data_IF_182165669908
#
_entry.id   IF_182165669908
#
_cell.length_a   1.000
_cell.length_b   1.000
_cell.length_c   1.000
_cell.angle_alpha   90.00
_cell.angle_beta   90.00
_cell.angle_gamma   90.00
#
_symmetry.space_group_name_H-M   'P 1'
#
loop_
_entity.id
_entity.type
_entity.pdbx_description
1 polymer ?
#
# COMPACT_ATOMS: atom_id res chain seq x y z
N UNK A 1 2.47 -9.60 -7.08
CA UNK A 1 0.76 -9.62 -6.89
C UNK A 1 -0.07 -10.02 -7.89
N UNK A 2 0.55 -10.33 -9.39
CA UNK A 2 -0.15 -10.45 -10.49
C UNK A 2 -0.69 -12.41 -11.14
N UNK A 3 -1.19 -13.00 -10.11
CA UNK A 3 -1.70 -14.76 -10.51
C UNK A 3 -2.83 -14.87 -10.21
N UNK A 4 -3.71 -15.13 -11.45
CA UNK A 4 -4.99 -15.78 -12.16
C UNK A 4 -6.43 -14.75 -11.71
N UNK A 5 -6.36 -13.07 -12.29
CA UNK A 5 -7.82 -12.56 -12.86
C UNK A 5 -8.52 -13.50 -13.61
N UNK A 6 -9.39 -14.09 -13.01
CA UNK A 6 -11.06 -14.69 -13.64
C UNK A 6 -10.93 -13.78 -14.84
N UNK A 7 -10.94 -13.68 -16.49
CA UNK A 7 -11.42 -13.46 -17.40
C UNK A 7 -12.39 -12.59 -17.40
N UNK A 8 -13.09 -13.21 -16.78
CA UNK A 8 -15.12 -12.98 -16.67
C UNK A 8 -14.51 -12.09 -15.53
N UNK A 9 -14.15 -11.45 -14.91
CA UNK A 9 -14.29 -10.23 -13.82
C UNK A 9 -13.86 -9.22 -14.54
N UNK A 10 -14.15 -7.82 -14.38
CA UNK A 10 -13.70 -6.78 -14.91
C UNK A 10 -12.72 -6.41 -13.61
N UNK A 11 -11.27 -6.04 -14.48
CA UNK A 11 -10.13 -5.81 -13.58
C UNK A 11 -9.94 -4.36 -13.88
N UNK A 12 -10.22 -3.58 -13.06
CA UNK A 12 -9.52 -1.48 -13.05
C UNK A 12 -7.88 -1.60 -12.11
N UNK A 13 -7.23 -0.93 -12.77
CA UNK A 13 -5.86 -0.58 -12.35
C UNK A 13 -5.78 0.94 -11.76
N UNK A 14 -5.60 1.16 -10.74
CA UNK A 14 -5.06 3.04 -10.85
C UNK A 14 -3.42 2.74 -9.85
N UNK A 15 -2.85 1.49 -9.75
CA UNK A 15 -1.59 1.86 -9.49
C UNK A 15 -0.84 0.91 -10.78
N UNK A 16 -0.04 1.70 -10.81
CA UNK A 16 0.78 2.19 -12.16
C UNK A 16 0.19 2.68 -13.45
N UNK A 17 -1.14 3.47 -13.07
CA UNK A 17 -1.89 4.04 -14.55
C UNK A 17 -3.11 3.74 -14.41
N UNK A 18 -3.82 4.57 -15.20
CA UNK A 18 -5.21 3.56 -15.37
C UNK A 18 -5.64 2.60 -16.53
N UNK A 19 -6.09 1.46 -16.17
CA UNK A 19 -6.29 0.57 -17.46
C UNK A 19 -7.67 -0.43 -17.09
N UNK A 20 -8.19 -0.71 -17.78
CA UNK A 20 -9.18 -2.00 -17.86
C UNK A 20 -9.16 -2.64 -18.03
N UNK A 21 -9.38 -3.73 -17.65
CA UNK A 21 -9.15 -5.01 -18.19
C UNK A 21 -10.81 -6.15 -18.35
N UNK A 22 -10.57 -7.20 -18.96
CA UNK A 22 -11.96 -7.62 -19.13
C UNK A 22 -12.03 -8.40 -20.19
N UNK A 23 -12.73 -9.80 -20.04
CA UNK A 23 -12.02 -11.04 -21.22
C UNK A 23 -10.97 -11.01 -21.93
N UNK A 24 -9.97 -11.39 -20.66
CA UNK A 24 -8.56 -11.64 -20.79
C UNK A 24 -7.60 -10.76 -22.40
N UNK A 25 -8.74 -9.21 -22.23
CA UNK A 25 -8.18 -7.83 -23.26
C UNK A 25 -8.00 -6.64 -22.36
N UNK A 26 -7.23 -6.19 -22.48
CA UNK A 26 -7.18 -4.50 -22.42
C UNK A 26 -8.30 -3.86 -23.04
N UNK A 27 -9.24 -3.12 -22.09
CA UNK A 27 -10.04 -2.45 -22.55
C UNK A 27 -10.16 -0.93 -22.91
N UNK A 28 -10.24 -0.35 -24.30
CA UNK A 28 -10.35 0.77 -24.72
C UNK A 28 -11.39 1.81 -23.82
N UNK A 29 -10.56 2.93 -22.95
CA UNK A 29 -11.11 3.73 -22.40
C UNK A 29 -11.31 5.07 -23.07
N UNK A 30 -12.77 5.52 -23.52
CA UNK A 30 -12.86 6.96 -23.81
C UNK A 30 -12.06 7.80 -22.60
N UNK A 31 -11.31 8.78 -23.66
CA UNK A 31 -10.49 9.53 -23.02
C UNK A 31 -11.26 10.42 -21.52
N UNK A 32 -13.20 11.19 -21.90
CA UNK A 32 -13.83 11.67 -21.24
C UNK A 32 -14.40 10.75 -20.36
N UNK A 33 -14.02 9.45 -19.89
CA UNK A 33 -14.28 9.12 -18.95
C UNK A 33 -13.77 8.48 -17.78
N UNK A 34 -12.49 8.71 -18.30
CA UNK A 34 -10.90 8.45 -17.23
C UNK A 34 -11.37 8.74 -15.91
N UNK A 35 -11.40 10.48 -15.47
CA UNK A 35 -11.66 10.67 -14.24
C UNK A 35 -12.51 10.18 -13.67
N UNK A 36 -13.52 10.08 -14.12
CA UNK A 36 -15.05 9.11 -13.39
C UNK A 36 -14.36 7.75 -13.15
N UNK A 37 -14.14 6.82 -13.46
CA UNK A 37 -13.61 5.60 -13.68
C UNK A 37 -12.38 5.51 -12.43
N UNK A 38 -11.90 6.22 -12.73
CA UNK A 38 -10.48 6.22 -11.67
C UNK A 38 -10.91 6.99 -10.21
N UNK A 39 -11.79 7.94 -10.44
CA UNK A 39 -12.72 8.63 -9.01
C UNK A 39 -13.28 7.26 -8.26
N UNK A 40 -14.27 6.70 -9.27
CA UNK A 40 -14.98 5.65 -8.55
C UNK A 40 -14.22 4.61 -8.13
N UNK A 41 -12.82 4.31 -8.53
CA UNK A 41 -11.62 3.23 -8.14
C UNK A 41 -11.41 3.70 -6.63
N UNK A 42 -11.64 5.01 -6.67
CA UNK A 42 -10.64 5.24 -5.37
C UNK A 42 -11.91 5.62 -4.30
N UNK A 43 -13.12 5.62 -4.78
CA UNK A 43 -14.33 5.32 -3.81
C UNK A 43 -14.95 4.63 -3.45
N UNK A 44 -14.83 3.22 -2.81
CA UNK A 44 -15.39 1.89 -3.41
C UNK A 44 -16.57 1.68 -2.63
N UNK A 45 -16.85 2.94 -1.72
CA UNK A 45 -18.14 2.94 -0.84
C UNK A 45 -19.19 3.58 -1.89
N UNK A 46 -19.17 3.71 -2.95
CA UNK A 46 -19.60 4.95 -3.51
C UNK A 46 -19.51 6.52 -3.15
N UNK A 47 -20.40 7.17 -3.77
CA UNK A 47 -20.33 8.50 -4.21
C UNK A 47 -21.45 9.57 -4.46
N UNK A 48 -21.38 10.36 -3.83
CA UNK A 48 -23.25 11.41 -3.96
C UNK A 48 -22.69 12.05 -5.80
N UNK A 49 -24.20 11.86 -6.70
CA UNK A 49 -23.04 12.37 -8.56
C UNK A 49 -22.86 13.67 -7.89
N UNK A 50 -24.10 14.54 -7.17
CA UNK A 50 -23.34 15.61 -7.48
C UNK A 50 -22.23 16.31 -7.01
N UNK A 51 -21.82 15.78 -5.83
CA UNK A 51 -20.41 15.97 -4.69
C UNK A 51 -19.26 15.44 -6.11
N UNK A 52 -19.67 14.15 -6.78
CA UNK A 52 -18.88 13.92 -7.57
C UNK A 52 -18.54 14.41 -8.99
N UNK A 53 -19.94 15.24 -9.18
CA UNK A 53 -19.41 16.24 -10.68
C UNK A 53 -18.67 17.67 -9.82
N UNK A 54 -19.03 17.96 -9.39
CA UNK A 54 -18.32 19.16 -8.63
C UNK A 54 -16.34 19.25 -8.84
N UNK A 55 -16.55 17.85 -8.02
CA UNK A 55 -15.08 17.19 -8.06
C UNK A 55 -14.12 17.24 -8.77
N UNK A 56 -15.00 16.65 -10.01
CA UNK A 56 -14.37 15.93 -11.04
C UNK A 56 -14.14 17.09 -12.49
N UNK A 57 -14.91 18.48 -12.28
CA UNK A 57 -15.39 19.69 -13.03
C UNK A 57 -15.16 20.80 -11.95
N UNK A 58 -14.20 21.13 -11.43
CA UNK A 58 -14.54 22.10 -10.36
C UNK A 58 -14.22 23.77 -10.60
N UNK A 59 -14.09 23.61 -12.35
CA UNK A 59 -13.82 25.08 -12.76
C UNK A 59 -14.96 25.31 -13.77
N UNK A 60 -16.02 24.15 -13.37
CA UNK A 60 -17.23 25.14 -14.20
C UNK A 60 -18.56 25.07 -13.22
N UNK A 61 -19.83 25.42 -13.67
CA UNK A 61 -20.74 25.82 -12.91
C UNK A 61 -21.42 24.33 -12.48
N UNK A 62 -22.32 24.53 -11.86
CA UNK A 62 -22.84 22.88 -10.83
C UNK A 62 -23.70 22.43 -12.33
N UNK A 63 -24.06 22.87 -13.31
CA UNK A 63 -25.47 22.64 -14.45
C UNK A 63 -24.34 21.47 -15.24
N UNK A 64 -23.15 22.49 -15.62
CA UNK A 64 -22.65 22.36 -16.42
C UNK A 64 -21.36 21.05 -16.21
N UNK A 65 -21.04 20.80 -14.96
CA UNK A 65 -20.63 20.08 -14.28
C UNK A 65 -21.29 18.57 -14.22
N UNK A 66 -22.86 18.63 -13.96
CA UNK A 66 -23.69 17.90 -13.91
C UNK A 66 -23.62 16.93 -15.57
N UNK A 67 -23.73 17.88 -16.32
CA UNK A 67 -23.64 17.37 -18.07
C UNK A 67 -22.43 17.09 -18.42
N UNK A 68 -21.28 16.72 -17.83
CA UNK A 68 -19.90 16.49 -18.05
C UNK A 68 -20.23 15.08 -17.66
N UNK A 69 -20.51 15.20 -15.94
CA UNK A 69 -20.66 13.95 -15.71
C UNK A 69 -21.73 12.53 -16.36
N UNK A 70 -22.92 13.27 -16.57
CA UNK A 70 -23.53 12.61 -17.40
C UNK A 70 -22.92 11.95 -18.93
N UNK A 71 -22.40 12.78 -19.79
CA UNK A 71 -21.60 12.35 -20.69
C UNK A 71 -20.57 11.36 -20.21
N UNK A 72 -19.65 11.53 -19.79
CA UNK A 72 -18.64 10.38 -18.94
C UNK A 72 -19.06 9.22 -18.32
N UNK A 73 -20.38 9.23 -17.37
CA UNK A 73 -20.93 7.91 -17.26
C UNK A 73 -21.28 7.11 -18.68
N UNK A 74 -22.51 8.15 -19.41
CA UNK A 74 -22.82 7.44 -20.92
C UNK A 74 -21.64 6.75 -21.58
N UNK A 75 -20.38 7.07 -21.70
CA UNK A 75 -19.39 6.68 -22.36
C UNK A 75 -18.66 5.54 -21.45
N UNK A 76 -18.69 5.03 -20.42
CA UNK A 76 -18.34 4.57 -19.51
C UNK A 76 -19.64 2.92 -19.59
N UNK A 77 -20.71 3.17 -19.86
CA UNK A 77 -21.79 2.50 -19.88
C UNK A 77 -21.60 2.08 -21.54
N UNK A 78 -20.86 2.33 -22.51
CA UNK A 78 -20.37 1.82 -23.73
C UNK A 78 -19.46 0.84 -24.02
N UNK A 79 -18.45 0.81 -22.96
CA UNK A 79 -17.51 -0.05 -23.19
C UNK A 79 -17.52 -1.41 -22.66
N UNK A 80 -18.56 -2.35 -22.36
CA UNK A 80 -19.07 -3.71 -23.28
C UNK A 80 -18.77 -4.11 -21.69
N UNK A 81 -18.65 -3.57 -20.83
CA UNK A 81 -18.35 -4.32 -19.51
C UNK A 81 -19.54 -4.11 -18.02
N UNK A 82 -19.48 -4.74 -17.16
CA UNK A 82 -20.19 -4.25 -15.93
C UNK A 82 -18.79 -3.33 -15.09
N UNK A 83 -19.07 -2.19 -15.68
CA UNK A 83 -18.24 -1.26 -14.92
C UNK A 83 -18.89 -0.51 -13.67
N UNK A 84 -19.88 -0.20 -13.50
CA UNK A 84 -20.73 1.09 -12.71
C UNK A 84 -22.00 1.00 -12.75
N UNK A 85 -22.44 0.93 -11.31
CA UNK A 85 -23.29 0.86 -10.47
C UNK A 85 -24.19 2.51 -10.31
N UNK A 86 -25.24 2.71 -11.06
CA UNK A 86 -25.82 4.03 -11.17
C UNK A 86 -26.81 4.04 -10.30
N UNK A 87 -26.87 4.45 -9.19
CA UNK A 87 -28.57 5.22 -8.94
C UNK A 87 -28.56 6.48 -9.30
N UNK A 88 -30.31 7.08 -8.70
CA UNK A 88 -30.35 8.05 -8.62
C UNK A 88 -29.63 9.15 -8.31
N UNK A 89 -29.14 9.02 -6.89
CA UNK A 89 -28.05 9.74 -6.33
C UNK A 89 -26.51 9.42 -6.06
N UNK A 90 -26.42 8.16 -6.17
CA UNK A 90 -25.17 7.60 -5.82
C UNK A 90 -24.36 6.57 -7.36
N UNK A 91 -22.96 6.97 -7.36
CA UNK A 91 -22.37 6.35 -8.28
C UNK A 91 -21.23 5.21 -7.51
N UNK A 92 -21.31 4.03 -8.17
CA UNK A 92 -20.24 3.33 -7.60
C UNK A 92 -19.34 2.18 -8.77
N UNK A 93 -18.33 1.26 -7.91
CA UNK A 93 -17.90 0.49 -9.01
C UNK A 93 -18.91 -0.88 -8.54
N UNK A 94 -18.94 -1.48 -9.37
CA UNK A 94 -20.31 -2.19 -9.04
C UNK A 94 -19.26 -3.34 -8.25
N UNK A 95 -19.86 -4.36 -7.49
CA UNK A 95 -19.09 -5.57 -6.89
C UNK A 95 -18.42 -6.50 -7.21
N UNK A 96 -18.58 -6.54 -8.45
CA UNK A 96 -18.15 -7.62 -9.62
C UNK A 96 -16.67 -7.54 -9.46
N UNK A 97 -16.61 -5.81 -9.52
CA UNK A 97 -15.28 -5.63 -10.52
C UNK A 97 -14.17 -5.63 -9.85
N UNK A 98 -12.96 -5.69 -9.67
CA UNK A 98 -12.11 -6.13 -9.03
C UNK A 98 -11.07 -4.34 -8.96
N UNK A 99 -10.91 -4.62 -7.95
CA UNK A 99 -9.27 -3.00 -7.89
C UNK A 99 -8.03 -3.55 -7.44
N UNK A 100 -7.56 -2.94 -8.40
CA UNK A 100 -5.49 -3.68 -7.67
C UNK A 100 -5.42 -2.97 -6.24
N UNK A 101 -6.02 -1.30 -6.08
CA UNK A 101 -5.75 -0.58 -4.91
C UNK A 101 -6.95 -1.21 -4.07
N UNK A 102 -8.07 -2.10 -4.11
CA UNK A 102 -8.67 -2.73 -3.35
C UNK A 102 -7.77 -4.31 -2.87
N UNK A 103 -7.19 -4.94 -3.78
CA UNK A 103 -6.86 -6.14 -3.50
C UNK A 103 -5.35 -5.55 -2.52
N UNK A 104 -5.16 -4.64 -2.42
CA UNK A 104 -3.91 -3.81 -1.38
C UNK A 104 -4.46 -3.35 -0.36
N UNK A 105 -5.68 -2.92 -0.21
CA UNK A 105 -6.43 -2.53 0.86
C UNK A 105 -6.65 -3.70 1.82
N UNK A 106 -7.13 -4.98 1.20
CA UNK A 106 -7.26 -6.19 1.72
C UNK A 106 -6.07 -6.88 2.77
N UNK A 107 -4.40 -6.91 2.12
CA UNK A 107 -3.87 -7.06 2.12
C UNK A 107 -3.15 -6.91 3.38
N UNK A 108 -3.34 -5.43 3.34
CA UNK A 108 -2.75 -4.33 4.24
C UNK A 108 -3.48 -4.51 5.60
N UNK A 109 -5.17 -4.64 5.40
CA UNK A 109 -5.78 -4.88 6.24
C UNK A 109 -5.63 -6.55 6.79
N UNK A 110 -5.42 -7.26 6.60
CA UNK A 110 -4.85 -8.49 7.03
C UNK A 110 -4.08 -8.73 8.10
N UNK A 111 -2.69 -7.88 7.38
CA UNK A 111 -1.29 -7.58 8.15
C UNK A 111 -1.56 -6.99 9.05
N UNK A 112 -1.90 -5.93 9.26
CA UNK A 112 -2.39 -5.11 10.12
C UNK A 112 -3.50 -5.61 11.22
N UNK A 113 -3.94 -6.30 11.39
CA UNK A 113 -5.28 -6.83 12.15
C UNK A 113 -4.53 -8.29 12.94
N UNK A 114 -3.20 -8.45 12.28
CA UNK A 114 -3.02 -9.92 12.69
C UNK A 114 -3.65 -11.36 11.99
N UNK A 115 -4.54 -10.95 11.39
CA UNK A 115 -5.37 -11.78 10.58
C UNK A 115 -4.52 -12.45 8.92
N UNK A 116 -3.60 -12.02 8.59
CA UNK A 116 -2.79 -12.49 7.67
C UNK A 116 -2.24 -14.29 7.19
N UNK A 117 -2.74 -14.01 6.02
CA UNK A 117 -2.22 -15.79 5.74
C UNK A 117 -0.68 -16.12 5.23
N UNK A 118 -0.67 -17.37 5.06
CA UNK A 118 0.60 -17.73 4.45
C UNK A 118 1.02 -17.29 3.38
N UNK A 119 0.09 -17.03 2.21
CA UNK A 119 0.13 -16.00 0.99
C UNK A 119 0.13 -14.83 0.85
N UNK A 120 -0.49 -13.69 2.65
CA UNK A 120 0.20 -13.07 2.73
C UNK A 120 1.31 -12.59 3.18
N UNK A 121 2.50 -13.27 4.02
CA UNK A 121 3.61 -13.56 4.21
C UNK A 121 4.19 -13.72 3.15
N UNK A 122 4.07 -13.98 2.17
CA UNK A 122 4.93 -14.63 0.92
C UNK A 122 4.76 -13.76 -0.66
N UNK A 123 3.91 -12.31 -0.30
CA UNK A 123 3.96 -11.44 -1.22
C UNK A 123 5.67 -10.74 -1.11
N UNK A 124 6.60 -10.85 -2.40
CA UNK A 124 7.62 -9.99 -2.18
C UNK A 124 7.34 -8.37 -2.24
N UNK A 125 8.03 -7.96 -1.24
CA UNK A 125 7.95 -6.35 -0.58
C UNK A 125 8.46 -5.64 -1.65
N UNK A 126 9.42 -5.99 -3.04
CA UNK A 126 9.76 -5.45 -3.93
C UNK A 126 8.65 -5.04 -4.73
N UNK A 127 7.67 -5.32 -4.70
CA UNK A 127 6.53 -5.21 -5.44
C UNK A 127 5.11 -4.31 -4.90
N UNK A 128 5.59 -3.93 -3.49
CA UNK A 128 4.68 -3.18 -2.61
C UNK A 128 5.79 -1.67 -2.73
N UNK A 129 6.96 -2.13 -3.02
CA UNK A 129 7.91 -0.62 -2.91
C UNK A 129 7.12 0.41 -4.44
N UNK A 130 7.23 -0.68 -5.83
CA UNK A 130 6.78 0.30 -6.91
C UNK A 130 5.09 0.37 -7.07
N UNK A 131 4.51 1.16 -5.99
CA UNK A 131 2.90 0.96 -5.44
C UNK A 131 3.11 2.42 -6.18
N UNK A 132 2.83 3.07 -7.51
CA UNK A 132 2.43 4.48 -7.58
C UNK A 132 1.01 4.34 -7.54
N UNK A 133 0.23 4.84 -7.52
CA UNK A 133 -1.16 5.50 -7.59
C UNK A 133 -1.48 6.61 -8.69
N UNK A 134 -1.96 6.01 -9.86
CA UNK A 134 -2.45 7.09 -10.50
C UNK A 134 -0.97 8.15 -11.54
N UNK A 135 -0.18 7.25 -11.50
CA UNK A 135 1.04 8.46 -12.53
C UNK A 135 0.78 9.53 -13.30
N UNK A 136 1.12 10.83 -12.83
CA UNK A 136 0.66 11.62 -13.87
C UNK A 136 -0.63 12.66 -13.47
N UNK A 137 -1.43 12.11 -12.42
CA UNK A 137 -2.58 12.71 -11.92
C UNK A 137 -1.77 14.00 -10.70
N UNK A 138 -2.53 15.21 -10.54
CA UNK A 138 -1.72 16.01 -9.57
C UNK A 138 -3.37 16.63 -8.98
N UNK A 139 -4.69 16.36 -9.28
CA UNK A 139 -5.58 16.35 -8.73
C UNK A 139 -5.95 16.14 -7.14
N UNK A 140 -6.29 16.82 -6.49
CA UNK A 140 -6.50 16.88 -5.02
C UNK A 140 -7.17 15.74 -4.34
N UNK A 141 -8.15 15.18 -5.00
CA UNK A 141 -8.85 13.76 -4.67
C UNK A 141 -8.04 13.00 -5.01
N UNK A 142 -6.92 12.79 -6.06
CA UNK A 142 -5.95 11.63 -6.14
C UNK A 142 -5.01 11.78 -4.97
N UNK A 143 -4.19 13.07 -4.75
CA UNK A 143 -2.99 13.13 -3.85
C UNK A 143 -3.60 12.71 -2.19
N UNK A 144 -4.75 12.90 -1.75
CA UNK A 144 -5.32 12.53 -0.60
C UNK A 144 -5.54 11.33 -0.59
N UNK A 145 -5.91 10.13 -1.43
CA UNK A 145 -5.60 9.20 -1.73
C UNK A 145 -4.19 8.14 -1.98
N UNK A 146 -3.23 9.20 -2.20
CA UNK A 146 -1.83 9.22 -2.53
C UNK A 146 -1.42 8.71 -0.88
N UNK A 147 -1.31 9.90 -0.59
CA UNK A 147 -0.72 10.03 0.93
C UNK A 147 -1.53 9.07 1.88
N UNK A 148 -2.66 8.43 1.87
CA UNK A 148 -3.06 7.65 2.92
C UNK A 148 -2.95 6.22 2.33
N UNK A 149 -2.38 6.36 1.17
CA UNK A 149 -1.49 4.81 0.41
C UNK A 149 -0.65 4.37 1.37
N UNK A 150 0.07 5.79 0.88
CA UNK A 150 1.42 5.88 1.30
C UNK A 150 1.40 5.55 2.82
N UNK A 151 1.06 6.12 3.54
CA UNK A 151 1.22 5.84 5.12
C UNK A 151 0.61 4.39 5.46
N UNK A 152 -0.11 3.63 5.03
CA UNK A 152 -1.00 2.34 4.89
C UNK A 152 0.44 1.58 4.75
N UNK A 153 0.83 1.44 3.58
CA UNK A 153 1.87 0.71 2.89
C UNK A 153 3.19 0.64 4.07
N UNK A 154 3.59 1.80 4.19
CA UNK A 154 4.88 1.78 5.53
C UNK A 154 4.14 0.76 6.52
N UNK A 155 2.93 0.88 7.17
CA UNK A 155 2.91 0.57 8.22
C UNK A 155 2.41 -0.62 8.32
N UNK A 156 2.04 -1.49 7.06
CA UNK A 156 1.85 -2.46 6.42
C UNK A 156 3.00 -3.34 6.47
N UNK A 157 4.38 -2.80 5.86
CA UNK A 157 5.72 -3.76 5.93
C UNK A 157 6.58 -3.54 7.15
N UNK A 158 6.27 -2.54 8.08
CA UNK A 158 6.28 -2.52 9.51
C UNK A 158 6.11 -4.01 9.90
N UNK A 159 4.52 -4.02 9.77
CA UNK A 159 3.83 -5.39 10.77
C UNK A 159 4.19 -6.51 10.21
N UNK A 160 4.05 -6.35 8.84
CA UNK A 160 5.02 -7.37 7.78
C UNK A 160 6.24 -8.15 8.14
N UNK A 161 7.32 -7.02 8.08
CA UNK A 161 8.25 -7.49 9.03
C UNK A 161 8.74 -8.34 10.43
N UNK A 162 8.05 -7.90 11.18
CA UNK A 162 7.23 -7.98 12.76
C UNK A 162 6.30 -9.96 12.34
N UNK A 163 5.76 -10.13 11.57
CA UNK A 163 5.22 -11.59 11.32
C UNK A 163 6.07 -12.39 10.58
N UNK A 164 7.03 -12.03 9.99
CA UNK A 164 7.87 -12.41 9.33
C UNK A 164 8.64 -12.86 10.18
N UNK A 165 9.23 -12.26 11.16
CA UNK A 165 10.60 -12.30 12.23
C UNK A 165 9.38 -13.97 13.56
N UNK A 166 8.33 -13.74 13.70
CA UNK A 166 7.68 -14.37 14.58
C UNK A 166 7.89 -15.71 13.76
N UNK A 167 7.39 -15.82 12.31
CA UNK A 167 7.20 -16.66 11.55
C UNK A 167 8.82 -17.96 11.28
N UNK A 168 9.95 -16.96 11.84
CA UNK A 168 11.10 -17.61 11.73
C UNK A 168 11.79 -17.54 10.26
N UNK A 169 11.11 -16.14 9.74
CA UNK A 169 11.29 -15.44 8.20
C UNK A 169 12.44 -14.26 8.57
N UNK A 170 13.60 -13.96 9.08
CA UNK A 170 14.07 -13.08 9.36
C UNK A 170 14.76 -12.09 8.56
N UNK A 171 15.09 -12.66 6.97
CA UNK A 171 15.78 -12.27 5.89
C UNK A 171 14.70 -11.65 5.08
N UNK A 172 13.98 -12.46 5.24
CA UNK A 172 12.60 -11.94 4.45
C UNK A 172 11.94 -10.47 5.27
N UNK A 173 11.80 -10.48 6.66
CA UNK A 173 11.25 -9.68 7.28
C UNK A 173 12.49 -8.54 7.20
N UNK A 174 13.57 -8.61 6.90
CA UNK A 174 14.31 -7.59 6.56
C UNK A 174 14.05 -6.65 5.04
N UNK A 175 13.92 -7.71 4.26
CA UNK A 175 13.61 -7.38 2.80
C UNK A 175 12.20 -6.26 2.89
N UNK A 176 11.51 -6.56 3.73
CA UNK A 176 9.95 -5.90 3.97
C UNK A 176 10.21 -5.01 4.65
N UNK A 177 10.93 -4.93 5.54
CA UNK A 177 11.36 -3.15 6.96
C UNK A 177 11.90 -2.11 5.50
N UNK A 178 13.30 -2.93 4.85
CA UNK A 178 13.99 -2.15 4.03
C UNK A 178 13.29 -0.96 2.67
N UNK A 179 11.92 -1.91 2.46
CA UNK A 179 11.66 -1.40 1.64
C UNK A 179 10.65 0.08 2.50
N UNK A 180 9.73 -0.18 3.73
CA UNK A 180 9.48 0.81 4.58
C UNK A 180 10.21 2.02 5.02
N UNK A 181 11.68 2.01 5.31
CA UNK A 181 12.48 2.63 5.30
C UNK A 181 13.01 3.25 4.67
N UNK A 182 13.33 2.66 2.90
CA UNK A 182 13.08 3.28 1.85
C UNK A 182 12.20 4.55 2.01
N UNK A 183 11.02 4.14 1.93
CA UNK A 183 10.05 5.37 1.61
C UNK A 183 9.60 6.37 3.20
N UNK A 184 9.83 5.99 4.31
CA UNK A 184 10.14 6.93 5.28
C UNK A 184 11.75 7.30 5.97
N UNK A 185 12.75 7.44 5.43
CA UNK A 185 13.69 7.14 6.45
C UNK A 185 14.02 8.23 7.32
N UNK A 186 13.14 8.98 8.15
CA UNK A 186 13.12 9.32 9.39
C UNK A 186 12.15 8.61 10.33
N UNK A 187 11.76 8.16 9.99
CA UNK A 187 10.30 7.60 10.87
C UNK A 187 10.81 6.05 11.43
N UNK A 188 11.21 6.25 13.43
CA UNK A 188 12.09 6.00 13.90
C UNK A 188 11.21 4.07 14.38
N UNK A 189 9.68 3.85 13.89
CA UNK A 189 9.15 2.78 13.63
C UNK A 189 9.82 1.63 13.04
N UNK A 190 10.21 2.61 11.93
CA UNK A 190 10.74 1.75 10.51
C UNK A 190 12.46 1.11 10.91
N UNK A 191 12.84 2.26 11.29
CA UNK A 191 14.08 2.07 11.53
C UNK A 191 14.74 0.98 12.45
N UNK A 192 13.73 0.95 13.92
CA UNK A 192 13.71 -0.45 14.83
C UNK A 192 13.76 -1.17 14.36
N UNK A 193 12.24 -1.66 13.62
CA UNK A 193 11.70 -2.48 13.21
C UNK A 193 12.80 -3.82 12.08
N UNK A 194 13.78 -2.33 11.00
CA UNK A 194 14.81 -3.06 10.18
C UNK A 194 16.30 -3.57 11.03
N UNK A 195 16.25 -2.69 12.55
CA UNK A 195 17.26 -3.00 13.72
C UNK A 195 16.75 -4.30 13.90
N UNK A 196 15.94 -4.67 14.92
CA UNK A 196 15.23 -5.78 15.45
C UNK A 196 15.13 -7.01 14.18
N UNK A 197 15.49 -6.72 13.01
CA UNK A 197 15.22 -7.97 11.37
C UNK A 197 16.78 -8.14 11.59
N UNK A 198 17.35 -7.17 11.71
CA UNK A 198 19.10 -7.64 11.39
C UNK A 198 19.56 -8.46 12.62
N UNK A 199 19.04 -7.95 13.83
CA UNK A 199 19.07 -9.23 15.02
C UNK A 199 18.77 -10.03 15.01
N UNK A 200 17.65 -10.36 14.48
CA UNK A 200 16.83 -11.85 14.13
C UNK A 200 17.59 -12.43 13.05
N UNK A 201 17.79 -12.30 12.29
CA UNK A 201 19.04 -12.75 11.12
C UNK A 201 20.14 -12.56 11.46
N UNK A 202 20.99 -12.62 12.78
CA UNK A 202 21.74 -12.34 13.41
C UNK A 202 22.65 -11.37 13.13
N UNK A 203 22.80 -10.53 11.84
CA UNK A 203 23.35 -9.71 11.90
C UNK A 203 23.44 -8.44 12.04
N UNK A 204 24.08 -8.60 13.48
CA UNK A 204 24.24 -8.01 14.60
C UNK A 204 25.25 -6.36 14.07
N UNK A 205 26.08 -6.54 13.49
CA UNK A 205 26.66 -5.52 13.25
C UNK A 205 26.42 -4.63 11.93
N UNK A 206 25.77 -5.19 11.00
CA UNK A 206 24.60 -4.21 10.33
C UNK A 206 23.64 -3.40 11.00
N UNK A 207 22.74 -4.22 12.24
CA UNK A 207 22.25 -4.02 12.98
C UNK A 207 22.46 -2.16 13.77
N UNK A 208 23.91 -2.48 14.35
CA UNK A 208 24.62 -1.17 15.32
C UNK A 208 25.33 0.00 13.90
N UNK A 209 25.40 -0.91 13.00
CA UNK A 209 25.57 0.30 12.00
C UNK A 209 24.53 1.31 11.14
N UNK A 210 22.98 0.31 11.30
CA UNK A 210 21.90 1.19 10.70
C UNK A 210 21.38 2.01 11.86
N UNK A 211 21.88 1.75 13.09
CA UNK A 211 21.40 2.35 14.11
C UNK A 211 22.49 3.81 14.18
N UNK A 212 23.77 3.75 14.29
CA UNK A 212 24.70 4.83 13.90
C UNK A 212 24.21 5.51 12.45
N UNK A 213 23.51 5.35 11.71
CA UNK A 213 23.44 5.63 10.60
C UNK A 213 22.48 6.40 10.60
N UNK A 214 21.31 5.96 11.15
CA UNK A 214 20.02 6.61 11.62
C UNK A 214 20.26 7.68 12.44
N UNK A 215 20.97 7.37 13.60
CA UNK A 215 21.38 8.77 14.41
C UNK A 215 22.33 10.04 14.04
N UNK A 216 23.18 9.65 12.83
CA UNK A 216 23.92 10.55 12.19
C UNK A 216 22.80 11.48 11.45
N UNK A 217 21.69 10.76 11.04
CA UNK A 217 21.04 11.74 9.99
C UNK A 217 19.69 12.47 10.63
N UNK A 218 19.09 11.68 11.86
CA UNK A 218 18.20 12.38 12.74
C UNK A 218 18.75 13.17 13.43
N UNK A 219 20.38 13.58 13.67
CA UNK A 219 20.72 15.07 14.09
C UNK A 219 20.97 15.74 12.94
N UNK A 220 21.05 15.40 12.01
CA UNK A 220 21.56 15.99 10.82
C UNK A 220 20.38 17.28 10.48
N UNK A 221 19.26 15.82 9.65
CA UNK A 221 17.79 17.02 9.20
C UNK A 221 17.27 17.40 10.54
N UNK A 222 16.79 16.98 11.83
CA UNK A 222 16.06 17.45 12.78
C UNK A 222 16.78 17.67 13.74
N UNK A 223 18.11 17.23 14.24
CA UNK A 223 18.78 18.33 15.26
C UNK A 223 18.39 17.59 17.25
N UNK A 224 17.81 16.03 16.56
CA UNK A 224 17.55 14.83 17.48
C UNK A 224 18.57 14.07 17.85
N UNK A 225 18.49 13.25 18.85
CA UNK A 225 19.04 11.82 19.08
C UNK A 225 17.50 11.04 19.11
N UNK A 226 18.31 9.74 18.57
CA UNK A 226 17.05 8.82 18.51
C UNK A 226 16.44 8.71 20.09
N UNK A 227 14.96 8.00 20.07
CA UNK A 227 14.65 7.54 21.48
C UNK A 227 15.25 7.15 22.42
N UNK A 228 14.77 7.42 23.74
CA UNK A 228 15.34 5.72 24.68
C UNK A 228 15.42 4.21 24.24
N UNK A 229 14.16 4.07 23.92
CA UNK A 229 13.67 2.75 23.49
C UNK A 229 14.31 2.46 22.43
N UNK A 230 14.68 3.04 21.34
CA UNK A 230 15.44 2.69 20.13
C UNK A 230 16.43 2.59 20.49
N UNK A 231 17.36 3.44 21.38
CA UNK A 231 18.54 3.24 21.57
C UNK A 231 19.19 1.82 22.39
N UNK A 232 18.04 1.89 23.36
CA UNK A 232 18.17 0.33 24.67
C UNK A 232 17.94 -0.64 23.47
N UNK A 233 17.33 -1.00 22.02
CA UNK A 233 17.12 -1.97 21.28
C UNK A 233 18.20 -2.13 20.42
N UNK A 234 18.64 -0.74 19.98
CA UNK A 234 20.19 -0.99 19.08
C UNK A 234 20.99 -1.06 20.20
N UNK A 235 21.67 -0.84 21.50
CA UNK A 235 22.62 -1.50 22.46
C UNK A 235 22.54 -2.68 22.74
N UNK A 236 21.34 -3.03 22.81
CA UNK A 236 21.34 -4.20 23.31
C UNK A 236 22.42 -5.54 23.28
N UNK A 237 22.92 -5.95 24.71
CA UNK A 237 24.23 -7.35 24.39
C UNK A 237 23.47 -8.07 23.55
N UNK A 238 24.15 -9.16 22.94
CA UNK A 238 23.83 -10.17 22.24
C UNK A 238 23.05 -11.40 23.56
N UNK A 239 22.15 -11.90 23.33
CA UNK A 239 21.63 -12.31 24.08
C UNK A 239 22.62 -13.90 24.27
N UNK A 240 23.37 -14.58 24.68
CA UNK A 240 24.07 -15.64 24.43
C UNK A 240 23.25 -16.57 24.50
N UNK A 241 22.52 -17.45 23.39
CA UNK A 241 22.36 -18.61 23.99
C UNK A 241 22.69 -19.44 25.18
N UNK A 242 22.26 -20.10 26.08
CA UNK A 242 23.15 -20.86 26.89
C UNK A 242 22.97 -22.02 26.19
N UNK A 243 24.08 -22.82 25.53
CA UNK A 243 24.34 -24.10 25.54
C UNK A 243 23.80 -24.75 26.77
N UNK A 244 23.22 -25.84 26.86
CA UNK A 244 22.79 -26.58 27.88
C UNK A 244 24.20 -27.55 28.03
N UNK A 245 24.71 -27.32 29.18
CA UNK A 245 26.12 -28.68 29.20
C UNK A 245 25.91 -29.77 29.50
N UNK A 246 26.25 -30.56 28.82
CA UNK A 246 25.86 -32.16 28.99
C UNK A 246 26.35 -32.76 30.15
N UNK A 247 24.79 -33.32 30.50
CA UNK A 247 24.37 -33.93 31.48
C UNK A 247 25.49 -34.84 31.67
N UNK A 248 26.69 -34.83 32.78
CA UNK A 248 27.20 -35.78 32.81
C UNK A 248 26.73 -36.83 33.60
N UNK A 249 26.67 -38.02 32.79
CA UNK A 249 25.55 -39.25 33.17
C UNK A 249 26.60 -39.59 34.86
N UNK A 250 26.16 -40.29 35.73
CA UNK A 250 26.39 -41.25 36.94
C UNK A 250 25.87 -42.39 36.14
#
# INVERSE_FOLDING_TARGET
MYHDTDPSIPHVRVIGGLSLHYGGRRMALPPGSHRLLAYLALHPAGVDRRSAAGVLWPTVDDARAAGNLRSALWRLQQVGCPLVRAEQTTLGIREVVETDLARFESWAGRVLSGSATPEDLAVDPGSIADLELLPGWYDDWVLTVRERLHLRRVHALEELSLLLRRSGRPSAAVEAVHVAVQAEPLRESGQRALIEAHQAAGNWAVARQQFDAFRRILRREIGVEPSAELTAVATAPRRRLAVPLPRQGR
#
